data_IF_439156594477
#
_entry.id   IF_439156594477
#
_cell.length_a   1.000
_cell.length_b   1.000
_cell.length_c   1.000
_cell.angle_alpha   90.00
_cell.angle_beta   90.00
_cell.angle_gamma   90.00
#
_symmetry.space_group_name_H-M   'P 1'
#
loop_
_entity.id
_entity.type
_entity.pdbx_description
1 polymer ?
#
# COMPACT_ATOMS: atom_id res chain seq x y z
N UNK A 1 -22.92 53.80 -2.73
CA UNK A 1 -22.21 52.73 -2.46
C UNK A 1 -22.26 51.90 -1.63
N UNK A 2 -22.74 50.53 -1.85
CA UNK A 2 -23.28 49.56 -1.00
C UNK A 2 -22.43 48.31 -0.57
N UNK A 3 -21.50 48.52 0.81
CA UNK A 3 -20.26 47.65 0.73
C UNK A 3 -21.43 46.40 1.20
N UNK A 4 -20.50 45.16 0.82
CA UNK A 4 -20.91 43.72 1.23
C UNK A 4 -19.78 43.46 2.34
N UNK A 5 -20.24 43.13 3.17
CA UNK A 5 -19.29 41.94 4.31
C UNK A 5 -18.40 40.84 2.89
N UNK A 6 -17.06 40.53 3.27
CA UNK A 6 -17.01 39.04 2.44
C UNK A 6 -17.62 38.20 3.00
N UNK A 7 -18.12 37.08 2.31
CA UNK A 7 -18.41 35.80 2.68
C UNK A 7 -16.74 35.23 3.00
N UNK A 8 -17.30 34.97 4.60
CA UNK A 8 -16.48 33.74 4.55
C UNK A 8 -16.33 32.42 3.93
N UNK A 9 -15.35 31.99 3.38
CA UNK A 9 -15.19 30.91 2.59
C UNK A 9 -14.91 29.98 3.59
N UNK A 10 -15.90 28.62 4.00
CA UNK A 10 -16.08 27.75 4.65
C UNK A 10 -14.56 26.93 4.79
N UNK A 11 -13.70 26.65 5.76
CA UNK A 11 -12.92 25.81 5.39
C UNK A 11 -12.95 24.68 5.21
N UNK A 12 -12.75 23.98 3.93
CA UNK A 12 -13.09 22.89 3.63
C UNK A 12 -12.22 21.69 5.11
N UNK A 13 -13.15 20.94 5.71
CA UNK A 13 -12.65 20.06 6.52
C UNK A 13 -11.12 19.61 6.04
N UNK A 14 -10.51 19.34 7.00
CA UNK A 14 -9.38 18.77 7.22
C UNK A 14 -8.93 17.50 6.37
N UNK A 15 -9.10 17.19 5.15
CA UNK A 15 -9.21 15.84 4.58
C UNK A 15 -7.84 15.29 5.45
N UNK A 16 -8.07 14.21 6.18
CA UNK A 16 -6.30 14.25 6.76
C UNK A 16 -6.47 13.03 5.73
N UNK A 17 -4.66 13.37 5.32
CA UNK A 17 -4.02 12.73 4.35
C UNK A 17 -3.51 11.33 5.13
N UNK A 18 -3.36 10.44 4.17
CA UNK A 18 -3.00 9.19 4.30
C UNK A 18 -1.20 8.88 4.88
N UNK A 19 -0.93 8.50 5.74
CA UNK A 19 0.84 8.66 6.43
C UNK A 19 0.85 6.97 5.65
N UNK A 20 2.41 6.70 5.23
CA UNK A 20 2.04 5.25 4.71
C UNK A 20 3.47 5.34 5.66
N UNK A 21 3.87 3.52 6.08
CA UNK A 21 4.81 3.14 6.49
C UNK A 21 5.17 1.67 6.19
N UNK A 22 6.59 1.81 5.29
CA UNK A 22 7.29 0.35 4.98
C UNK A 22 8.29 0.10 6.44
N UNK A 23 8.10 -1.25 6.62
CA UNK A 23 9.11 -2.40 7.64
C UNK A 23 9.22 -3.11 7.03
N UNK A 24 10.45 -3.77 7.48
CA UNK A 24 10.91 -5.20 6.89
C UNK A 24 11.76 -6.13 8.04
N UNK A 25 11.19 -6.97 8.08
CA UNK A 25 12.38 -8.59 9.08
C UNK A 25 12.88 -9.30 7.98
N UNK A 26 14.56 -9.46 8.35
CA UNK A 26 15.25 -10.73 7.50
C UNK A 26 16.22 -11.37 9.24
N UNK A 27 15.77 -12.84 8.90
CA UNK A 27 16.90 -13.48 9.75
C UNK A 27 16.35 -14.74 9.30
N UNK A 28 17.10 -15.97 9.98
CA UNK A 28 17.12 -17.12 9.62
C UNK A 28 15.78 -17.76 9.22
N UNK A 29 14.90 -17.31 9.57
CA UNK A 29 13.10 -18.64 9.71
C UNK A 29 12.52 -17.61 9.19
N UNK A 30 12.72 -16.38 8.97
CA UNK A 30 11.30 -15.23 8.85
C UNK A 30 12.70 -14.46 7.95
N UNK A 31 11.69 -14.02 6.54
CA UNK A 31 11.58 -12.70 5.45
C UNK A 31 10.19 -12.12 5.66
N UNK A 32 9.86 -10.99 6.12
CA UNK A 32 9.01 -10.44 6.01
C UNK A 32 9.40 -8.81 5.97
N UNK A 33 7.85 -8.60 5.24
CA UNK A 33 7.48 -6.83 5.26
C UNK A 33 6.28 -6.63 5.63
N UNK A 34 6.11 -5.00 5.95
CA UNK A 34 4.77 -4.39 6.85
C UNK A 34 4.58 -3.29 6.28
N UNK A 35 3.31 -3.07 5.50
CA UNK A 35 2.95 -1.81 4.91
C UNK A 35 2.09 -1.22 5.96
N UNK A 36 1.83 -0.06 6.71
CA UNK A 36 1.19 0.53 7.69
C UNK A 36 0.39 1.92 7.09
N UNK A 37 -0.80 1.91 7.19
CA UNK A 37 -1.52 3.20 6.50
C UNK A 37 -2.29 3.76 7.40
N UNK A 38 -2.31 4.47 7.56
CA UNK A 38 -2.80 5.52 9.19
C UNK A 38 -3.77 6.81 8.43
N UNK A 39 -4.95 7.12 8.61
CA UNK A 39 -5.77 7.95 8.12
C UNK A 39 -6.63 8.11 9.19
N UNK A 40 -5.95 9.63 9.67
CA UNK A 40 -6.75 9.99 11.49
C UNK A 40 -6.49 8.69 11.97
N UNK A 41 -7.06 8.28 13.04
CA UNK A 41 -7.01 7.17 13.60
C UNK A 41 -7.20 5.71 13.24
N UNK A 42 -8.14 5.77 11.69
CA UNK A 42 -8.20 4.43 10.94
C UNK A 42 -6.76 3.67 10.64
N UNK A 43 -6.56 2.66 10.45
CA UNK A 43 -5.52 1.66 10.40
C UNK A 43 -5.94 0.79 9.11
N UNK A 44 -5.29 0.76 8.18
CA UNK A 44 -4.71 -0.56 7.14
C UNK A 44 -3.48 -0.63 7.08
N UNK A 45 -3.52 -1.75 6.18
CA UNK A 45 -1.87 -2.42 6.57
C UNK A 45 -2.08 -3.75 5.48
N UNK A 46 -0.68 -4.46 5.32
CA UNK A 46 -0.46 -5.48 4.62
C UNK A 46 0.66 -6.00 5.46
N UNK A 47 0.81 -7.38 5.56
CA UNK A 47 2.14 -8.33 5.71
C UNK A 47 2.19 -9.13 5.15
N UNK A 48 3.58 -9.38 4.03
CA UNK A 48 4.17 -10.76 3.34
C UNK A 48 5.17 -11.34 4.32
N UNK A 49 5.49 -12.39 4.01
CA UNK A 49 5.89 -13.11 5.18
C UNK A 49 5.95 -14.55 4.29
N UNK A 50 7.81 -15.03 4.51
CA UNK A 50 8.00 -16.44 4.14
C UNK A 50 8.58 -16.93 5.27
N UNK A 51 8.44 -18.01 6.01
CA UNK A 51 9.02 -18.92 6.92
C UNK A 51 10.07 -19.83 6.53
N UNK A 52 10.82 -20.18 6.61
CA UNK A 52 12.22 -20.98 6.12
C UNK A 52 12.31 -21.48 7.61
N UNK A 53 12.75 -23.30 7.56
CA UNK A 53 13.06 -23.52 8.75
C UNK A 53 14.17 -24.77 7.61
N UNK A 54 15.41 -24.47 7.24
CA UNK A 54 16.62 -25.27 6.63
C UNK A 54 16.74 -26.65 6.88
N UNK A 55 16.38 -26.59 8.63
CA UNK A 55 16.75 -28.16 9.14
C UNK A 55 15.81 -29.55 8.68
N UNK A 56 14.49 -28.57 8.85
CA UNK A 56 13.20 -29.41 8.17
C UNK A 56 12.76 -29.35 6.79
N UNK A 57 13.65 -28.73 6.46
CA UNK A 57 12.84 -28.57 4.87
C UNK A 57 12.11 -27.88 4.97
N UNK A 58 11.50 -27.08 5.54
CA UNK A 58 10.07 -26.52 5.58
C UNK A 58 9.70 -25.17 5.39
N UNK A 59 8.94 -24.77 4.22
CA UNK A 59 9.21 -23.42 3.18
C UNK A 59 7.69 -23.33 3.04
N UNK A 60 6.94 -21.81 3.80
CA UNK A 60 5.75 -21.65 3.80
C UNK A 60 5.29 -20.21 3.86
N UNK A 61 4.66 -19.47 3.00
CA UNK A 61 4.14 -18.10 2.76
C UNK A 61 3.15 -18.03 3.15
N UNK A 62 2.98 -16.72 3.69
CA UNK A 62 1.42 -15.61 4.21
C UNK A 62 1.08 -14.69 4.46
N UNK A 63 0.16 -14.24 3.83
CA UNK A 63 -0.34 -13.05 3.80
C UNK A 63 -1.11 -12.00 4.73
N UNK A 64 -1.02 -11.13 5.36
CA UNK A 64 -2.09 -10.60 6.42
C UNK A 64 -2.44 -9.63 5.62
N UNK A 65 -3.70 -8.95 5.71
CA UNK A 65 -4.54 -7.69 6.06
C UNK A 65 -4.61 -7.80 7.04
N UNK A 66 -4.63 -6.46 7.66
CA UNK A 66 -4.76 -5.37 8.46
C UNK A 66 -5.63 -4.45 8.58
N UNK A 67 -6.41 -4.28 9.44
CA UNK A 67 -7.75 -3.50 9.87
C UNK A 67 -8.02 -2.80 11.22
N UNK A 68 -7.81 -1.43 11.62
CA UNK A 68 -8.04 -1.39 13.05
C UNK A 68 -7.58 0.23 13.06
N UNK A 69 -7.71 0.39 14.55
CA UNK A 69 -7.13 1.86 15.32
C UNK A 69 -6.30 1.77 15.88
N UNK A 70 -5.47 3.42 15.57
CA UNK A 70 -4.72 4.04 16.00
C UNK A 70 -5.12 4.40 17.78
N UNK A 71 -4.30 3.89 18.86
CA UNK A 71 -4.24 4.66 20.24
C UNK A 71 -2.96 5.13 20.58
N UNK A 72 -2.65 6.41 20.38
CA UNK A 72 -1.25 6.53 20.76
C UNK A 72 -0.31 5.90 19.41
N UNK A 73 0.82 4.87 20.10
CA UNK A 73 1.73 4.32 19.89
C UNK A 73 0.87 2.63 19.47
N UNK A 74 -0.41 2.82 19.91
CA UNK A 74 -0.60 1.31 19.49
C UNK A 74 -1.58 1.19 18.32
N UNK A 75 -1.76 -0.06 17.79
CA UNK A 75 -2.29 0.03 16.33
C UNK A 75 -3.29 -1.62 17.63
N UNK A 76 -4.62 -0.94 17.16
CA UNK A 76 -5.27 -2.46 18.00
C UNK A 76 -6.22 -2.78 16.45
N UNK A 77 -5.91 -3.97 16.07
CA UNK A 77 -5.96 -4.48 14.60
C UNK A 77 -6.64 -5.86 14.86
N UNK A 78 -8.14 -6.04 14.13
CA UNK A 78 -8.09 -7.27 13.10
C UNK A 78 -7.13 -7.48 12.06
N UNK A 79 -6.56 -8.72 11.74
CA UNK A 79 -5.85 -9.24 11.13
C UNK A 79 -6.31 -10.32 10.52
N UNK A 80 -6.77 -10.28 9.42
CA UNK A 80 -6.95 -11.51 8.43
C UNK A 80 -5.66 -12.11 7.48
N UNK A 81 -5.13 -13.72 8.08
CA UNK A 81 -4.12 -14.34 7.21
C UNK A 81 -4.34 -15.22 6.60
N UNK A 82 -4.30 -15.35 5.55
CA UNK A 82 -3.90 -16.40 4.48
C UNK A 82 -2.74 -16.98 4.30
N UNK A 83 -2.52 -18.46 4.31
CA UNK A 83 -1.62 -19.58 4.06
C UNK A 83 -2.56 -20.52 3.33
N UNK A 84 -2.02 -20.18 2.00
CA UNK A 84 -2.27 -21.39 1.08
C UNK A 84 -3.54 -21.57 0.99
N UNK A 85 -4.59 -22.16 1.19
CA UNK A 85 -5.86 -22.41 1.28
C UNK A 85 -6.81 -21.65 2.63
N UNK A 86 -6.03 -21.80 3.57
CA UNK A 86 -6.45 -21.54 4.36
C UNK A 86 -6.50 -19.80 5.21
N UNK A 87 -7.43 -19.52 6.04
CA UNK A 87 -7.74 -18.15 6.18
C UNK A 87 -7.97 -18.15 7.98
N UNK A 88 -7.42 -17.04 8.75
CA UNK A 88 -7.13 -17.38 10.12
C UNK A 88 -8.10 -15.95 10.13
N UNK A 89 -8.26 -15.45 11.44
CA UNK A 89 -8.90 -14.24 11.75
C UNK A 89 -7.98 -14.17 13.24
N UNK A 90 -7.64 -12.71 13.84
CA UNK A 90 -7.01 -12.56 14.96
C UNK A 90 -7.27 -11.23 15.08
N UNK A 91 -7.28 -10.75 16.84
CA UNK A 91 -7.28 -9.45 17.10
C UNK A 91 -5.78 -9.51 18.10
N UNK A 92 -4.83 -8.60 16.91
CA UNK A 92 -3.58 -8.46 17.82
C UNK A 92 -3.22 -6.75 18.69
N UNK A 93 -2.21 -6.33 18.97
CA UNK A 93 -2.04 -5.23 19.29
C UNK A 93 -0.73 -4.94 19.24
N UNK A 94 -0.51 -4.02 18.09
CA UNK A 94 1.06 -4.00 17.88
C UNK A 94 0.94 -2.46 18.76
N UNK A 95 2.84 -2.33 18.43
CA UNK A 95 3.48 -0.96 18.45
C UNK A 95 4.15 -0.29 17.78
N UNK A 96 3.36 0.96 17.02
CA UNK A 96 3.95 1.63 16.49
C UNK A 96 5.54 2.49 16.40
N UNK A 97 6.49 2.91 16.09
CA UNK A 97 7.26 3.80 16.60
C UNK A 97 7.66 4.94 15.41
N UNK A 98 8.80 5.54 15.26
CA UNK A 98 9.12 6.74 14.08
C UNK A 98 9.92 5.55 13.50
N UNK A 99 10.43 4.40 13.66
CA UNK A 99 11.27 3.71 13.46
C UNK A 99 11.18 1.78 13.41
N UNK A 100 10.15 1.77 14.07
CA UNK A 100 9.86 0.06 14.36
C UNK A 100 8.56 0.03 14.58
N UNK A 101 8.09 -1.28 13.87
CA UNK A 101 7.01 -2.08 14.56
C UNK A 101 7.08 -3.40 15.15
N UNK A 102 6.67 -3.28 16.34
CA UNK A 102 6.62 -4.34 16.77
C UNK A 102 5.30 -5.13 16.97
N UNK A 103 5.02 -6.46 16.66
CA UNK A 103 3.87 -7.42 16.77
C UNK A 103 3.71 -7.74 17.83
N UNK A 104 4.56 -7.44 18.97
CA UNK A 104 5.14 -8.86 19.61
C UNK A 104 5.41 -9.95 19.66
N UNK A 105 5.46 -10.03 18.39
CA UNK A 105 6.73 -11.36 18.01
C UNK A 105 7.79 -11.79 17.55
N UNK A 106 7.65 -10.29 16.95
CA UNK A 106 8.91 -9.68 16.20
C UNK A 106 9.17 -8.10 16.07
N UNK A 107 9.98 -7.69 15.67
CA UNK A 107 10.12 -6.11 15.78
C UNK A 107 10.94 -6.09 14.36
N UNK A 108 9.90 -5.56 13.28
CA UNK A 108 10.44 -5.11 12.04
C UNK A 108 10.91 -3.74 12.02
N UNK A 109 12.20 -3.41 11.13
CA UNK A 109 12.58 -2.01 10.86
C UNK A 109 12.45 -1.23 9.67
N UNK A 110 12.17 -0.10 9.92
CA UNK A 110 11.37 1.23 9.57
C UNK A 110 12.71 0.86 8.39
N UNK A 111 11.56 0.46 6.59
CA UNK A 111 12.24 1.21 5.39
C UNK A 111 11.79 2.34 4.56
N UNK A 112 12.84 2.85 3.80
CA UNK A 112 12.81 3.56 3.19
C UNK A 112 11.45 3.57 1.68
N UNK A 113 10.76 3.88 2.02
CA UNK A 113 9.41 4.22 0.73
C UNK A 113 8.84 5.29 0.44
N UNK A 114 8.36 5.60 -0.83
CA UNK A 114 7.38 6.76 -0.89
C UNK A 114 6.18 6.42 -1.30
N UNK A 115 5.50 6.80 -0.06
CA UNK A 115 3.48 6.88 -0.41
C UNK A 115 3.18 7.81 -0.74
N UNK A 116 2.64 7.47 -2.11
CA UNK A 116 1.49 9.02 -2.33
C UNK A 116 0.41 8.27 -2.45
N UNK A 117 -0.90 9.27 -2.54
CA UNK A 117 -2.11 9.07 -2.93
C UNK A 117 -2.39 9.51 -4.49
N UNK A 118 -2.99 8.62 -5.23
CA UNK A 118 -3.39 9.20 -6.37
C UNK A 118 -5.05 9.54 -6.49
N UNK A 119 -4.70 11.15 -6.79
CA UNK A 119 -6.73 11.86 -6.91
C UNK A 119 -6.30 11.74 -8.69
N UNK A 120 -7.66 11.86 -9.15
CA UNK A 120 -7.94 12.05 -10.23
C UNK A 120 -8.72 13.49 -10.15
N UNK A 121 -8.20 14.20 -10.92
CA UNK A 121 -8.91 15.55 -11.11
C UNK A 121 -10.70 15.85 -11.45
N UNK A 122 -11.60 16.67 -10.68
CA UNK A 122 -12.78 16.68 -11.28
C UNK A 122 -13.42 16.76 -12.80
N UNK A 123 -14.20 15.62 -12.63
CA UNK A 123 -14.73 15.39 -14.05
C UNK A 123 -13.83 14.47 -14.84
N UNK A 124 -12.53 14.55 -14.69
CA UNK A 124 -11.71 13.23 -15.04
C UNK A 124 -11.97 11.77 -14.28
N UNK A 125 -11.08 10.67 -15.32
CA UNK A 125 -11.13 9.48 -15.19
C UNK A 125 -9.57 8.95 -15.48
N UNK A 126 -8.85 9.51 -15.78
CA UNK A 126 -7.95 9.55 -16.05
C UNK A 126 -6.71 10.39 -15.26
N UNK A 127 -5.26 9.86 -15.14
CA UNK A 127 -4.16 10.67 -14.84
C UNK A 127 -2.73 9.95 -14.92
N UNK A 128 -1.55 10.75 -14.94
CA UNK A 128 -0.46 10.65 -14.64
C UNK A 128 0.55 10.73 -13.92
N UNK A 129 1.35 9.93 -13.34
CA UNK A 129 2.54 10.27 -12.62
C UNK A 129 4.17 10.11 -13.01
N UNK A 130 4.79 10.93 -13.10
CA UNK A 130 6.01 10.93 -13.34
C UNK A 130 6.84 11.17 -12.22
N UNK A 131 7.64 9.83 -11.57
CA UNK A 131 8.75 9.61 -10.72
C UNK A 131 9.99 8.65 -11.21
N UNK A 132 10.65 8.91 -10.48
CA UNK A 132 11.80 7.55 -10.21
C UNK A 132 11.69 6.75 -8.99
N UNK A 133 12.05 5.93 -8.78
CA UNK A 133 12.05 4.58 -7.91
C UNK A 133 13.67 4.23 -7.76
N UNK A 134 14.41 4.56 -6.85
CA UNK A 134 15.52 4.02 -6.51
C UNK A 134 16.01 2.20 -6.44
N UNK A 135 16.40 1.32 -6.62
CA UNK A 135 16.85 0.01 -6.53
C UNK A 135 16.68 -0.13 -5.32
N UNK A 136 16.02 -1.10 -5.00
CA UNK A 136 15.67 -1.83 -4.01
C UNK A 136 14.77 -1.01 -3.28
N UNK A 137 13.97 -0.24 -3.42
CA UNK A 137 13.14 0.76 -3.40
C UNK A 137 11.76 0.94 -3.48
N UNK A 138 10.83 1.13 -3.07
CA UNK A 138 9.28 0.65 -3.58
C UNK A 138 8.75 1.92 -3.78
N UNK A 139 7.81 2.29 -4.81
CA UNK A 139 6.91 3.65 -4.93
C UNK A 139 5.81 3.02 -4.79
N UNK A 140 4.93 3.32 -3.49
CA UNK A 140 3.24 2.78 -3.40
C UNK A 140 2.26 4.00 -3.57
N UNK A 141 1.45 3.71 -4.55
CA UNK A 141 0.75 5.05 -5.12
C UNK A 141 -0.55 4.09 -4.48
N UNK A 142 -1.92 4.95 -4.08
CA UNK A 142 -2.39 4.38 -3.04
C UNK A 142 -3.92 4.82 -3.88
N UNK A 143 -4.51 4.35 -4.65
CA UNK A 143 -5.81 4.46 -5.59
C UNK A 143 -6.87 4.44 -5.02
N UNK A 144 -7.79 4.91 -4.45
CA UNK A 144 -9.09 4.99 -3.94
C UNK A 144 -10.02 4.58 -5.30
N UNK A 145 -11.02 3.17 -5.23
CA UNK A 145 -11.57 2.73 -6.28
C UNK A 145 -12.77 2.06 -5.60
N UNK A 146 -13.74 1.43 -6.44
CA UNK A 146 -14.78 1.10 -6.03
C UNK A 146 -15.02 -0.30 -6.54
N UNK A 147 -15.31 -1.68 -6.03
CA UNK A 147 -15.81 -2.98 -6.48
C UNK A 147 -16.79 -2.56 -7.95
N UNK A 148 -16.73 -3.67 -9.44
CA UNK A 148 -17.09 -3.58 -10.53
C UNK A 148 -15.74 -2.23 -11.19
N UNK A 149 -16.00 -1.46 -11.08
CA UNK A 149 -14.80 -0.93 -11.81
C UNK A 149 -13.76 -1.20 -12.43
N UNK A 150 -13.51 -0.35 -13.47
CA UNK A 150 -12.21 -1.30 -14.46
C UNK A 150 -10.98 -0.20 -13.88
N UNK A 151 -9.96 -0.83 -13.58
CA UNK A 151 -8.81 -0.22 -13.60
C UNK A 151 -7.87 -0.42 -14.57
N UNK A 152 -7.37 0.65 -15.79
CA UNK A 152 -6.30 0.13 -16.64
C UNK A 152 -5.40 1.11 -16.02
N UNK A 153 -4.18 0.45 -16.55
CA UNK A 153 -2.58 1.03 -15.79
C UNK A 153 -1.57 0.56 -17.11
N UNK A 154 -0.83 1.47 -17.73
CA UNK A 154 0.49 1.29 -18.25
C UNK A 154 1.38 2.20 -17.87
N UNK A 155 2.50 1.71 -17.31
CA UNK A 155 3.73 2.30 -16.69
C UNK A 155 4.70 2.48 -18.15
N UNK A 156 5.13 3.21 -18.37
CA UNK A 156 6.63 3.55 -19.38
C UNK A 156 7.85 4.01 -18.56
N UNK A 157 8.73 3.34 -19.01
CA UNK A 157 9.99 4.13 -18.77
C UNK A 157 11.00 3.96 -19.75
N UNK A 158 12.02 4.90 -19.51
CA UNK A 158 13.34 5.28 -20.77
C UNK A 158 13.71 3.66 -20.69
N UNK A 159 14.44 3.22 -19.85
CA UNK A 159 14.97 2.08 -19.96
C UNK A 159 14.82 0.84 -20.13
N UNK A 160 13.38 0.60 -20.32
CA UNK A 160 12.11 0.00 -20.15
C UNK A 160 12.48 -1.35 -18.88
N UNK A 161 12.58 -0.53 -17.63
CA UNK A 161 13.32 -1.29 -16.51
C UNK A 161 12.36 -1.40 -15.31
N UNK A 162 10.98 -0.65 -15.79
CA UNK A 162 9.89 -0.30 -14.45
C UNK A 162 8.71 -1.28 -14.66
N UNK A 163 8.34 -1.81 -13.73
CA UNK A 163 7.21 -2.50 -13.49
C UNK A 163 6.64 -2.24 -12.08
N UNK A 164 4.62 -2.67 -12.34
CA UNK A 164 4.42 -2.55 -11.12
C UNK A 164 3.62 -4.08 -11.01
N UNK A 165 2.94 -4.14 -9.56
CA UNK A 165 2.61 -4.95 -8.58
C UNK A 165 1.22 -3.99 -8.72
N UNK A 166 -0.63 -4.89 -8.58
CA UNK A 166 -1.36 -3.97 -8.10
C UNK A 166 -1.68 -5.17 -7.10
N UNK A 167 -2.60 -4.61 -5.88
CA UNK A 167 -3.12 -5.24 -4.96
C UNK A 167 -4.41 -4.73 -4.11
N UNK A 168 -5.14 -5.27 -4.20
CA UNK A 168 -6.62 -5.00 -4.10
C UNK A 168 -6.64 -4.79 -2.62
N UNK A 169 -8.17 -4.01 -1.96
CA UNK A 169 -8.32 -3.91 -0.76
C UNK A 169 -7.96 -5.05 0.81
N UNK A 170 -8.87 -5.68 -0.19
CA UNK A 170 -9.31 -6.99 0.82
C UNK A 170 -7.85 -8.30 0.63
N UNK A 171 -6.89 -7.51 -0.32
CA UNK A 171 -5.54 -8.57 0.18
C UNK A 171 -5.08 -9.20 -0.81
N UNK A 172 -6.16 -9.28 -2.25
CA UNK A 172 -5.73 -10.16 -3.23
C UNK A 172 -4.81 -9.54 -4.02
N UNK A 173 -3.85 -10.25 -4.31
CA UNK A 173 -2.64 -9.75 -5.38
C UNK A 173 -3.17 -9.72 -6.66
N UNK A 174 -3.58 -8.47 -7.60
CA UNK A 174 -4.61 -8.92 -9.04
C UNK A 174 -3.38 -9.09 -10.01
N UNK A 175 -2.17 -8.27 -10.15
CA UNK A 175 -1.50 -8.43 -11.02
C UNK A 175 0.78 -8.37 -10.39
N UNK A 176 1.36 -8.95 -10.97
CA UNK A 176 2.50 -9.26 -10.67
C UNK A 176 3.62 -8.46 -12.06
N UNK A 177 4.24 -7.82 -11.55
CA UNK A 177 5.40 -7.34 -12.35
C UNK A 177 4.89 -6.97 -13.56
N UNK A 178 3.78 -6.32 -14.16
CA UNK A 178 3.29 -5.64 -14.89
C UNK A 178 4.15 -4.01 -15.75
N UNK A 179 3.89 -4.27 -17.12
CA UNK A 179 4.21 -3.26 -17.60
C UNK A 179 2.48 -2.41 -18.38
N UNK A 180 1.50 -3.26 -18.03
CA UNK A 180 0.39 -2.41 -18.42
C UNK A 180 -0.75 -3.62 -18.23
N UNK A 181 -1.98 -3.23 -17.44
CA UNK A 181 -2.85 -4.33 -17.07
C UNK A 181 -4.53 -3.23 -17.46
N UNK A 182 -5.74 -4.25 -17.58
CA UNK A 182 -7.04 -3.90 -17.08
C UNK A 182 -8.00 -4.86 -16.22
N UNK A 183 -7.96 -4.01 -15.08
CA UNK A 183 -8.15 -5.11 -14.30
C UNK A 183 -9.62 -4.72 -13.60
N UNK A 184 -10.74 -5.76 -13.59
CA UNK A 184 -12.07 -5.09 -12.81
C UNK A 184 -11.56 -5.77 -11.57
N UNK A 185 -12.10 -4.62 -10.82
CA UNK A 185 -12.09 -4.10 -9.21
C UNK A 185 -13.16 -5.49 -8.50
N UNK A 186 -12.10 -6.06 -7.42
CA UNK A 186 -12.86 -7.19 -7.22
C UNK A 186 -13.52 -6.59 -5.08
N UNK A 187 -12.93 -5.24 -5.22
CA UNK A 187 -13.37 -4.45 -3.94
C UNK A 187 -13.52 -3.06 -3.52
N UNK A 188 -14.21 -2.36 -3.07
CA UNK A 188 -14.20 -1.09 -2.78
C UNK A 188 -13.05 -0.62 -1.60
N UNK A 189 -12.33 0.18 -1.96
CA UNK A 189 -11.43 0.81 -0.98
C UNK A 189 -10.02 1.12 -1.42
N UNK A 190 -8.73 1.30 -1.36
CA UNK A 190 -7.78 1.82 -1.79
C UNK A 190 -6.84 0.38 -2.07
N UNK A 191 -6.85 0.70 -3.32
CA UNK A 191 -5.58 -0.06 -4.37
C UNK A 191 -4.38 0.19 -3.94
N UNK A 192 -3.44 -0.90 -3.71
CA UNK A 192 -1.89 -0.29 -3.93
C UNK A 192 -1.36 -0.80 -5.57
N UNK A 193 -0.86 0.54 -6.06
CA UNK A 193 0.07 0.22 -7.06
C UNK A 193 1.57 0.47 -6.97
N UNK A 194 2.32 -1.05 -6.66
CA UNK A 194 3.35 -0.56 -6.64
C UNK A 194 4.69 -1.07 -7.08
N UNK A 195 5.34 0.28 -7.65
CA UNK A 195 6.27 0.77 -8.70
C UNK A 195 7.43 0.02 -7.83
N UNK A 196 8.49 -0.90 -8.93
CA UNK A 196 9.89 -1.13 -8.39
C UNK A 196 10.40 -1.19 -10.18
N UNK A 197 12.02 -1.06 -10.11
CA UNK A 197 12.80 -1.20 -10.88
C UNK A 197 13.40 -2.61 -11.06
N UNK A 198 13.11 -3.07 -12.24
CA UNK A 198 13.68 -4.63 -12.48
C UNK A 198 15.32 -4.56 -12.35
N UNK A 199 15.76 -3.75 -13.15
CA UNK A 199 17.46 -3.45 -13.31
C UNK A 199 17.92 -1.27 -12.56
N UNK A 200 18.44 -1.82 -11.72
CA UNK A 200 19.14 0.07 -11.53
C UNK A 200 17.86 0.74 -10.74
N UNK A 201 17.93 1.85 -11.06
CA UNK A 201 17.18 2.98 -10.68
C UNK A 201 16.06 3.04 -11.76
N UNK A 202 14.87 3.34 -11.90
CA UNK A 202 14.06 3.56 -12.94
C UNK A 202 13.45 5.05 -12.63
N UNK A 203 13.23 5.83 -13.84
CA UNK A 203 12.84 6.88 -14.17
C UNK A 203 11.39 6.89 -15.28
N UNK A 204 9.96 6.77 -14.83
CA UNK A 204 8.98 6.24 -15.30
C UNK A 204 7.91 7.48 -15.12
N UNK A 205 6.77 6.85 -15.81
CA UNK A 205 5.90 7.51 -16.34
C UNK A 205 4.36 6.46 -16.01
N UNK A 206 3.30 6.37 -15.27
CA UNK A 206 2.63 5.70 -15.07
C UNK A 206 1.10 6.33 -15.46
N UNK A 207 0.56 5.92 -16.13
CA UNK A 207 -0.74 6.62 -16.71
C UNK A 207 -1.85 5.38 -15.70
N UNK A 208 -2.81 6.17 -14.79
CA UNK A 208 -3.96 5.63 -14.88
C UNK A 208 -5.65 5.64 -15.03
N UNK A 209 -6.06 5.15 -15.10
CA UNK A 209 -7.64 5.28 -15.47
C UNK A 209 -8.25 4.32 -14.42
N UNK A 210 -9.80 5.13 -14.59
CA UNK A 210 -10.49 4.33 -13.33
C UNK A 210 -11.93 4.52 -14.52
N UNK A 211 -12.91 3.32 -14.51
CA UNK A 211 -14.39 3.44 -14.54
C UNK A 211 -14.89 2.60 -14.13
#
# INVERSE_FOLDING_TARGET
>A
MVNHPPRQVAQASSVSSIQGYCFSVANDDLDSTARIYIQGNQVTGRVEATIHNEQESYYSSYTQTLQGRKNGNQLNLNIKTKIELDTQTTQEKWTLTSDSLNTGRVVYQKQPCLVSQIRLAPGTNTTAVNQSVVRGSRNIYLLRANQGQRMDLKITALENNAVFDVIAPNGQTLKTEATQSSLKLPATGNYEIIVGGTRGNATYKLNVKIQ
#
